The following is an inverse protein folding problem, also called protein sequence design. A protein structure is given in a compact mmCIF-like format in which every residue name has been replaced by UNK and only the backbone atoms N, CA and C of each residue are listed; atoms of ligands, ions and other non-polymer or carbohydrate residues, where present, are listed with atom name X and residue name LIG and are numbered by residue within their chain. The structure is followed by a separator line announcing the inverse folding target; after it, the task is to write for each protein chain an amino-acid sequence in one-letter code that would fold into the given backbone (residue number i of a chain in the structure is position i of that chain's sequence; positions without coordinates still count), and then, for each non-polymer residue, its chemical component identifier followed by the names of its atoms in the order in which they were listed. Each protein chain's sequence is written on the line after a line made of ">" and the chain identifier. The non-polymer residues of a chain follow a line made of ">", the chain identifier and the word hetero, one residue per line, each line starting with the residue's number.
data_IF_381537076528
#
_entry.id   IF_381537076528
#
_cell.length_a   1.000
_cell.length_b   1.000
_cell.length_c   1.000
_cell.angle_alpha   90.00
_cell.angle_beta   90.00
_cell.angle_gamma   90.00
#
_symmetry.space_group_name_H-M   'P 1'
#
loop_
_entity.id
_entity.type
_entity.pdbx_description
1 polymer ?
#
# COMPACT_ATOMS: atom_id res chain seq x y z
N UNK A 1 -6.25 -14.22 -3.58
CA UNK A 1 -5.17 -13.21 -3.36
C UNK A 1 -4.00 -13.76 -2.93
N UNK A 2 -2.87 -13.24 -3.02
CA UNK A 2 -1.64 -13.24 -2.74
C UNK A 2 -1.60 -13.69 -0.73
N UNK A 3 -1.11 -14.43 -0.26
CA UNK A 3 -1.17 -15.28 0.76
C UNK A 3 -0.10 -13.86 1.25
N UNK A 4 -0.79 -12.72 2.22
CA UNK A 4 -0.11 -11.70 2.59
C UNK A 4 0.47 -11.67 4.14
N UNK A 5 1.22 -12.36 4.39
CA UNK A 5 1.62 -12.05 5.99
C UNK A 5 2.00 -10.94 6.62
N UNK A 6 0.93 -10.48 7.32
CA UNK A 6 0.90 -9.42 8.54
C UNK A 6 1.98 -9.29 8.87
N UNK A 7 2.99 -8.40 9.09
CA UNK A 7 4.29 -7.90 9.93
C UNK A 7 3.47 -7.21 11.51
N UNK A 8 4.20 -7.85 12.17
CA UNK A 8 4.34 -6.53 13.34
C UNK A 8 5.53 -6.41 14.08
N UNK A 9 5.26 -4.97 14.95
CA UNK A 9 6.85 -4.99 15.33
C UNK A 9 6.40 -4.28 16.20
N UNK A 10 7.33 -4.09 17.21
CA UNK A 10 7.20 -3.56 18.31
C UNK A 10 6.81 -4.36 19.49
N UNK A 11 5.83 -4.89 19.33
CA UNK A 11 4.60 -5.43 20.34
C UNK A 11 5.34 -6.21 21.58
N UNK A 12 4.86 -6.01 22.66
CA UNK A 12 3.59 -5.35 23.23
C UNK A 12 4.17 -3.71 23.00
N UNK A 13 3.09 -2.85 22.10
CA UNK A 13 2.86 -1.86 21.73
C UNK A 13 3.10 -1.00 23.01
N UNK A 14 2.71 -1.24 24.16
CA UNK A 14 2.35 -0.47 25.48
C UNK A 14 4.05 -0.45 26.39
N UNK A 15 4.86 -1.32 26.05
CA UNK A 15 6.21 -1.30 26.32
C UNK A 15 6.99 -0.80 25.26
N UNK A 16 6.99 -0.87 24.01
CA UNK A 16 7.71 -0.40 23.20
C UNK A 16 8.41 1.08 23.64
N UNK A 17 9.56 0.98 23.49
CA UNK A 17 10.95 1.91 23.73
C UNK A 17 11.32 2.47 22.54
N UNK A 18 10.87 4.24 22.40
CA UNK A 18 11.63 4.68 21.44
C UNK A 18 13.02 4.64 21.26
N UNK A 19 13.33 4.41 19.75
CA UNK A 19 14.65 3.73 19.74
C UNK A 19 15.63 5.51 19.19
N UNK A 20 16.79 6.03 18.88
CA UNK A 20 17.69 6.88 18.47
C UNK A 20 16.94 7.01 16.76
N UNK A 21 16.49 6.19 16.07
CA UNK A 21 15.72 6.10 14.90
C UNK A 21 14.09 6.81 14.95
N UNK A 22 13.28 6.51 15.78
CA UNK A 22 12.13 6.93 16.02
C UNK A 22 12.52 8.78 16.48
N UNK A 23 13.17 8.76 16.96
CA UNK A 23 13.80 10.32 17.01
C UNK A 23 14.35 11.04 16.11
N UNK A 24 14.90 10.95 15.00
CA UNK A 24 15.49 10.91 13.85
C UNK A 24 14.17 11.47 12.66
N UNK A 25 13.02 10.09 13.18
CA UNK A 25 11.92 10.22 11.69
C UNK A 25 11.24 11.28 12.53
N UNK A 26 10.65 11.47 13.88
CA UNK A 26 10.14 12.41 13.85
C UNK A 26 10.37 13.86 13.64
N UNK A 27 12.38 14.10 13.95
CA UNK A 27 12.47 15.25 13.97
C UNK A 27 12.21 15.64 12.31
N UNK A 28 12.54 14.52 11.12
CA UNK A 28 12.68 14.93 10.00
C UNK A 28 11.22 15.41 9.66
N UNK A 29 10.26 14.71 10.40
CA UNK A 29 8.84 15.41 9.62
C UNK A 29 8.22 16.12 10.41
N UNK A 30 8.89 16.73 11.74
CA UNK A 30 8.63 18.00 12.26
C UNK A 30 9.19 18.96 11.30
N UNK A 31 10.21 19.17 10.76
CA UNK A 31 10.95 20.03 9.99
C UNK A 31 10.79 19.99 8.84
N UNK A 32 9.93 18.86 8.15
CA UNK A 32 9.21 19.07 6.81
C UNK A 32 7.97 19.22 7.10
N UNK A 33 6.97 19.22 8.00
CA UNK A 33 5.87 19.85 8.22
C UNK A 33 6.09 21.47 7.93
N UNK A 34 7.08 22.06 9.20
CA UNK A 34 7.18 23.45 8.89
C UNK A 34 7.58 24.08 7.62
N UNK A 35 8.48 23.45 7.00
CA UNK A 35 8.40 22.98 5.10
C UNK A 35 7.08 23.59 4.43
N UNK A 36 6.53 22.98 4.73
CA UNK A 36 5.26 22.30 4.03
C UNK A 36 4.09 23.56 4.20
N UNK A 37 4.51 23.66 5.93
CA UNK A 37 3.77 25.25 6.07
C UNK A 37 3.91 26.27 5.88
N UNK A 38 5.57 26.81 5.46
CA UNK A 38 5.70 27.97 4.78
C UNK A 38 5.05 27.86 3.32
N UNK A 39 5.53 26.53 2.68
CA UNK A 39 4.80 26.65 1.20
C UNK A 39 3.01 26.93 0.99
N UNK A 40 2.44 26.12 1.82
CA UNK A 40 1.07 26.79 2.03
C UNK A 40 0.92 27.88 2.12
N UNK A 41 1.58 28.76 2.98
CA UNK A 41 1.12 29.80 3.21
C UNK A 41 1.62 31.22 1.68
N UNK A 42 2.43 30.88 1.24
CA UNK A 42 3.28 31.11 0.01
C UNK A 42 2.38 31.05 -1.09
N UNK A 43 1.56 29.76 -1.70
CA UNK A 43 1.21 29.67 -2.31
C UNK A 43 -0.78 30.13 -1.86
N UNK A 44 -0.83 30.42 -0.45
CA UNK A 44 -2.69 31.17 -0.23
C UNK A 44 -2.29 32.82 -0.48
N UNK A 45 -0.73 33.79 -0.48
CA UNK A 45 -0.50 34.88 -1.33
C UNK A 45 -0.79 34.87 -2.29
N UNK A 46 0.11 33.98 -3.32
CA UNK A 46 -0.23 33.64 -5.01
C UNK A 46 -1.81 33.80 -5.44
N UNK A 47 -2.22 32.78 -4.49
CA UNK A 47 -4.09 33.01 -4.84
C UNK A 47 -4.54 34.20 -4.39
N UNK A 48 -4.10 35.08 -3.02
CA UNK A 48 -4.89 36.29 -3.12
C UNK A 48 -4.33 36.99 -4.16
N UNK A 49 -3.55 37.29 -4.71
CA UNK A 49 -3.01 38.19 -6.00
C UNK A 49 -3.15 37.62 -6.69
N UNK A 50 -3.68 36.70 -7.50
CA UNK A 50 -4.53 36.36 -8.62
C UNK A 50 -5.52 35.48 -8.34
N UNK A 51 -6.66 36.17 -7.94
CA UNK A 51 -8.44 35.62 -8.16
C UNK A 51 -8.61 34.41 -9.38
N UNK A 52 -8.33 34.19 -10.62
CA UNK A 52 -8.35 33.68 -11.74
C UNK A 52 -7.25 32.50 -11.80
N UNK A 53 -5.91 32.39 -11.15
CA UNK A 53 -5.37 31.14 -10.70
C UNK A 53 -6.57 30.17 -9.16
N UNK A 54 -6.76 31.11 -8.20
CA UNK A 54 -7.40 30.08 -7.31
C UNK A 54 -8.66 29.91 -8.00
N UNK A 55 -9.44 30.50 -8.84
CA UNK A 55 -10.32 29.61 -8.90
C UNK A 55 -9.75 28.36 -9.62
N UNK A 56 -9.12 28.36 -10.84
CA UNK A 56 -8.71 27.45 -11.86
C UNK A 56 -8.23 25.97 -10.21
N UNK A 57 -7.46 26.45 -9.54
CA UNK A 57 -6.97 25.64 -8.70
C UNK A 57 -7.99 24.61 -7.63
N UNK A 58 -9.27 25.68 -7.55
CA UNK A 58 -10.03 25.31 -6.73
C UNK A 58 -10.97 24.49 -7.68
N UNK A 59 -11.36 24.76 -9.07
CA UNK A 59 -12.21 23.56 -9.73
C UNK A 59 -10.94 22.07 -10.27
N UNK A 60 -9.56 22.15 -10.19
CA UNK A 60 -8.74 21.37 -10.23
C UNK A 60 -9.05 20.53 -8.82
N UNK A 61 -9.56 21.19 -7.34
CA UNK A 61 -9.15 20.25 -6.59
C UNK A 61 -10.52 19.59 -6.32
N UNK A 62 -11.69 20.28 -6.81
CA UNK A 62 -13.03 19.45 -6.82
C UNK A 62 -13.27 18.38 -7.81
N UNK A 63 -12.27 18.47 -9.09
CA UNK A 63 -12.85 17.45 -9.80
C UNK A 63 -11.30 16.54 -9.44
N UNK A 64 -10.35 16.51 -8.71
CA UNK A 64 -9.90 15.97 -8.13
C UNK A 64 -10.06 14.91 -7.04
N UNK A 65 -11.28 15.66 -6.13
CA UNK A 65 -11.76 15.21 -5.22
C UNK A 65 -13.15 13.98 -5.59
N UNK A 66 -13.98 14.76 -6.45
CA UNK A 66 -14.97 13.83 -7.26
C UNK A 66 -14.14 12.36 -7.82
N UNK A 67 -13.30 12.26 -8.26
CA UNK A 67 -12.34 11.44 -8.17
C UNK A 67 -12.23 10.70 -7.60
N UNK A 68 -11.37 11.01 -6.37
CA UNK A 68 -10.89 10.54 -5.02
C UNK A 68 -11.97 9.52 -4.50
N UNK A 69 -13.43 10.28 -4.34
CA UNK A 69 -14.19 9.66 -3.91
C UNK A 69 -15.33 8.82 -4.45
N UNK A 70 -14.94 8.63 -5.95
CA UNK A 70 -15.59 7.79 -6.76
C UNK A 70 -14.75 5.88 -6.13
N UNK A 71 -13.63 5.74 -5.89
CA UNK A 71 -13.17 4.75 -5.48
C UNK A 71 -13.31 4.87 -3.80
N UNK A 72 -15.13 4.31 -3.78
CA UNK A 72 -15.78 3.65 -2.69
C UNK A 72 -14.59 2.48 -2.62
N UNK A 73 -13.92 2.20 -1.08
CA UNK A 73 -13.02 0.64 -0.65
C UNK A 73 -14.44 -0.36 -0.12
N UNK A 74 -14.21 -1.16 -0.41
CA UNK A 74 -15.57 -2.18 0.46
C UNK A 74 -14.37 -2.77 1.86
N UNK A 75 -15.66 -2.81 2.62
CA UNK A 75 -15.04 -3.35 3.96
C UNK A 75 -13.97 -4.23 4.17
N UNK A 76 -13.95 -5.28 3.50
CA UNK A 76 -13.16 -6.18 3.27
C UNK A 76 -12.32 -5.96 2.47
N UNK A 77 -12.15 -5.29 1.99
CA UNK A 77 -10.53 -4.81 1.12
C UNK A 77 -9.65 -3.78 2.93
N UNK A 78 -9.77 -3.48 3.68
CA UNK A 78 -9.92 -2.41 4.56
C UNK A 78 -9.11 -3.33 5.86
N UNK A 79 -8.05 -3.32 5.95
CA UNK A 79 -7.31 -4.02 7.18
C UNK A 79 -7.03 -2.51 8.41
N UNK A 80 -7.62 -3.41 9.70
CA UNK A 80 -7.13 -2.66 10.66
C UNK A 80 -5.72 -2.78 11.41
N UNK A 81 -5.20 -2.22 12.15
CA UNK A 81 -3.94 -1.87 12.70
C UNK A 81 -4.25 -1.33 14.40
N UNK A 82 -3.73 -1.81 15.13
CA UNK A 82 -3.32 -1.18 16.38
C UNK A 82 -2.19 -0.38 16.25
N UNK A 83 -1.73 0.58 16.42
CA UNK A 83 -0.30 1.49 16.02
C UNK A 83 0.33 2.53 17.53
N UNK A 84 1.10 2.08 17.93
CA UNK A 84 2.32 3.31 18.55
C UNK A 84 2.58 4.39 18.37
N UNK A 85 2.24 5.16 18.29
CA UNK A 85 2.05 6.50 18.02
C UNK A 85 4.11 7.13 18.62
N UNK A 86 4.35 7.98 18.22
CA UNK A 86 5.96 8.57 18.82
C UNK A 86 5.50 9.53 19.67
N UNK A 87 4.40 9.85 19.79
CA UNK A 87 3.78 10.63 21.10
C UNK A 87 3.00 10.49 22.17
N UNK A 88 3.64 8.46 22.10
CA UNK A 88 3.61 7.86 23.08
C UNK A 88 1.46 7.79 23.29
N UNK A 89 0.91 7.38 22.20
CA UNK A 89 -0.19 7.40 22.34
C UNK A 89 -0.76 5.70 21.31
N UNK A 90 -1.56 5.04 21.80
CA UNK A 90 -2.40 3.93 20.80
C UNK A 90 -3.16 4.44 20.05
N UNK A 91 -2.94 4.29 19.07
CA UNK A 91 -3.92 4.27 18.01
C UNK A 91 -4.73 3.01 17.03
N UNK A 92 -5.97 3.24 16.66
CA UNK A 92 -6.17 2.20 15.60
C UNK A 92 -6.20 3.39 13.88
N UNK A 93 -5.26 2.20 13.04
CA UNK A 93 -5.70 2.97 11.82
C UNK A 93 -6.09 1.99 10.93
N UNK A 94 -6.44 2.56 9.43
CA UNK A 94 -6.79 1.85 8.40
C UNK A 94 -5.89 2.19 7.34
N UNK A 95 -6.02 0.33 6.24
CA UNK A 95 -4.96 0.73 5.35
C UNK A 95 -5.81 -0.32 4.29
N UNK A 96 -5.92 -0.49 3.38
CA UNK A 96 -5.66 -2.15 2.03
C UNK A 96 -5.18 -2.87 2.59
N UNK A 97 -5.79 -4.27 2.52
CA UNK A 97 -5.74 -5.42 3.28
C UNK A 97 -4.04 -5.80 1.96
N UNK A 98 -3.77 -5.59 0.89
CA UNK A 98 -3.11 -5.40 0.31
C UNK A 98 -1.23 -5.15 1.21
N UNK A 99 -2.07 -3.96 2.11
CA UNK A 99 -0.81 -3.06 2.56
C UNK A 99 -0.15 -4.68 3.83
N UNK A 100 1.05 -5.20 3.93
CA UNK A 100 1.74 -5.96 5.06
C UNK A 100 1.98 -5.27 6.16
N UNK A 101 2.00 -3.73 6.29
CA UNK A 101 2.22 -2.56 7.11
C UNK A 101 1.44 -1.52 7.07
N UNK A 102 1.64 -1.14 8.60
CA UNK A 102 1.05 0.14 8.34
C UNK A 102 1.49 1.15 7.81
N UNK A 103 2.73 1.20 7.68
CA UNK A 103 3.65 2.48 7.29
C UNK A 103 4.05 2.50 5.63
N UNK A 104 3.64 1.34 5.07
CA UNK A 104 4.22 1.43 3.58
C UNK A 104 3.44 2.54 3.07
N UNK A 105 3.62 2.97 1.52
CA UNK A 105 2.83 3.50 0.26
C UNK A 105 2.82 4.94 0.88
N UNK A 106 3.91 5.80 1.74
CA UNK A 106 3.60 7.36 2.35
C UNK A 106 2.78 7.88 3.39
N UNK A 107 2.35 6.05 4.28
CA UNK A 107 1.66 6.60 5.64
C UNK A 107 2.00 6.39 6.56
N UNK A 108 3.30 6.34 6.63
CA UNK A 108 4.18 6.50 8.05
C UNK A 108 4.00 7.05 9.54
N UNK A 109 3.00 8.10 9.18
CA UNK A 109 2.15 9.19 10.47
C UNK A 109 0.73 9.51 10.34
N UNK A 110 0.45 9.26 11.54
CA UNK A 110 -1.05 10.32 11.17
C UNK A 110 -1.29 10.88 12.62
N UNK A 111 -2.35 11.92 12.42
CA UNK A 111 -2.96 12.86 13.25
C UNK A 111 -2.81 11.77 15.01
N UNK A 112 -2.04 11.86 15.83
CA UNK A 112 -2.48 11.50 17.39
C UNK A 112 -3.87 11.81 17.27
N UNK A 113 -4.82 10.98 17.81
CA UNK A 113 -6.66 11.35 18.20
C UNK A 113 -6.82 11.76 19.65
N UNK A 114 -5.75 11.27 20.17
CA UNK A 114 -5.49 11.52 21.87
C UNK A 114 -5.05 13.02 21.97
N UNK A 115 -3.48 13.43 21.70
CA UNK A 115 -3.37 14.39 22.22
C UNK A 115 -3.29 15.80 21.06
N UNK A 116 -3.64 14.96 19.76
CA UNK A 116 -4.14 16.26 18.98
C UNK A 116 -2.35 17.07 17.95
N UNK A 117 -1.36 15.70 18.59
CA UNK A 117 0.03 15.85 17.65
C UNK A 117 -0.46 15.37 16.01
N UNK A 118 -0.37 16.78 15.26
CA UNK A 118 -0.51 16.52 13.71
C UNK A 118 1.11 15.79 13.73
N UNK A 119 0.86 14.69 12.46
CA UNK A 119 1.68 13.66 11.61
C UNK A 119 2.84 13.05 12.87
N UNK A 120 1.87 12.59 14.08
CA UNK A 120 3.40 11.71 14.73
C UNK A 120 3.52 10.14 14.10
N UNK A 121 5.07 10.28 13.76
CA UNK A 121 5.47 8.84 13.50
C UNK A 121 4.86 7.33 13.59
N UNK A 122 4.54 6.65 13.07
CA UNK A 122 4.15 5.18 13.42
C UNK A 122 5.49 4.33 14.03
N UNK A 123 6.00 4.29 15.04
CA UNK A 123 6.81 3.57 15.94
C UNK A 123 6.72 2.24 16.01
N UNK A 124 5.67 1.69 16.33
CA UNK A 124 5.15 -0.01 16.67
C UNK A 124 4.10 -0.66 15.86
N UNK A 125 3.78 -1.46 15.68
CA UNK A 125 2.03 -1.92 15.48
C UNK A 125 2.26 -3.61 15.02
N UNK A 126 0.90 -3.69 15.54
CA UNK A 126 0.29 -4.91 15.07
C UNK A 126 -0.97 -5.06 14.46
N UNK A 127 -1.06 -5.68 13.55
CA UNK A 127 -2.35 -6.22 12.74
C UNK A 127 -3.86 -6.43 13.79
N UNK A 128 -4.85 -5.89 13.68
CA UNK A 128 -5.95 -6.42 14.34
C UNK A 128 -7.11 -7.33 13.44
N UNK A 129 -7.15 -7.39 12.23
CA UNK A 129 -7.57 -7.84 10.86
C UNK A 129 -8.46 -7.15 10.18
N UNK A 130 -9.41 -7.93 9.29
CA UNK A 130 -10.12 -7.22 7.93
C UNK A 130 -11.51 -6.52 8.86
N UNK A 131 -11.99 -5.39 8.23
CA UNK A 131 -13.19 -4.98 9.35
C UNK A 131 -14.24 -5.85 8.96
N UNK A 132 -14.19 -6.21 7.27
CA UNK A 132 -15.80 -7.34 6.87
C UNK A 132 -15.11 -8.58 6.63
N UNK A 133 -16.11 -9.12 6.33
CA UNK A 133 -15.70 -10.69 5.37
C UNK A 133 -16.05 -10.58 3.89
N UNK A 134 -15.45 -11.02 2.82
CA UNK A 134 -15.00 -11.05 1.66
C UNK A 134 -16.57 -11.61 1.13
N UNK A 135 -17.10 -11.25 -0.18
CA UNK A 135 -18.24 -11.76 -0.51
C UNK A 135 -17.91 -13.38 -0.39
N UNK A 136 -19.15 -14.24 -0.69
CA UNK A 136 -19.06 -15.60 -1.08
C UNK A 136 -18.25 -15.86 -2.16
N UNK A 137 -18.61 -14.65 -3.58
CA UNK A 137 -18.01 -15.18 -4.57
C UNK A 137 -16.44 -14.79 -4.69
N UNK A 138 -15.98 -14.10 -3.65
CA UNK A 138 -14.60 -13.77 -3.57
C UNK A 138 -13.91 -14.70 -3.51
N UNK A 139 -14.66 -15.38 -2.16
CA UNK A 139 -14.31 -16.41 -1.56
C UNK A 139 -14.33 -17.57 -2.52
N UNK A 140 -15.10 -18.13 -3.61
CA UNK A 140 -14.99 -19.17 -4.72
C UNK A 140 -13.55 -18.72 -5.46
N UNK A 141 -13.37 -17.84 -5.64
CA UNK A 141 -12.13 -17.12 -6.31
C UNK A 141 -10.70 -17.43 -5.51
N UNK A 142 -11.10 -17.43 -4.41
CA UNK A 142 -10.16 -17.87 -3.04
C UNK A 142 -10.06 -19.29 -3.39
N UNK A 143 -10.88 -20.13 -3.27
CA UNK A 143 -10.78 -21.59 -3.43
C UNK A 143 -9.70 -21.67 -4.73
N UNK A 144 -8.52 -22.46 -4.78
CA UNK A 144 -7.15 -23.04 -5.27
C UNK A 144 -7.76 -22.83 -6.51
N UNK A 145 -6.68 -22.24 -7.72
CA UNK A 145 -7.21 -22.51 -8.89
C UNK A 145 -7.32 -24.27 -9.45
N UNK A 146 -7.87 -24.32 -9.99
CA UNK A 146 -7.95 -25.81 -10.41
C UNK A 146 -6.58 -26.24 -10.78
N UNK A 147 -6.39 -27.32 -9.77
CA UNK A 147 -4.83 -27.64 -10.31
C UNK A 147 -4.42 -28.07 -12.11
N UNK A 148 -3.39 -27.49 -12.52
CA UNK A 148 -3.16 -27.59 -13.83
C UNK A 148 -3.09 -28.78 -14.50
N UNK A 149 -4.06 -29.00 -15.44
CA UNK A 149 -4.91 -30.10 -15.80
C UNK A 149 -3.16 -30.44 -16.38
N UNK A 150 -3.04 -31.91 -15.67
CA UNK A 150 -1.51 -32.25 -15.87
C UNK A 150 -1.84 -32.98 -17.64
N UNK A 151 -1.00 -32.71 -18.42
CA UNK A 151 -0.89 -33.13 -19.88
C UNK A 151 -0.59 -34.78 -19.76
N UNK A 152 -2.00 -35.22 -20.42
CA UNK A 152 -1.98 -36.71 -20.86
C UNK A 152 -0.60 -37.19 -21.59
N UNK A 153 0.24 -38.65 -21.05
CA UNK A 153 0.98 -38.91 -21.98
C UNK A 153 1.29 -38.58 -23.26
N UNK A 154 -0.53 -38.93 -24.05
CA UNK A 154 -0.01 -38.62 -25.63
C UNK A 154 0.34 -37.11 -25.49
N UNK A 155 0.04 -36.17 -25.21
CA UNK A 155 0.28 -34.21 -25.09
C UNK A 155 1.27 -34.54 -24.88
N UNK A 156 2.37 -35.12 -24.13
CA UNK A 156 3.23 -35.05 -23.49
C UNK A 156 4.38 -35.65 -25.07
N UNK A 157 4.02 -36.55 -25.21
CA UNK A 157 4.49 -37.41 -26.16
C UNK A 157 4.78 -36.58 -27.75
N UNK A 158 3.33 -35.93 -28.17
CA UNK A 158 3.50 -34.64 -29.55
C UNK A 158 4.53 -33.87 -28.89
N UNK A 159 4.62 -33.44 -27.96
CA UNK A 159 5.10 -32.33 -27.73
C UNK A 159 6.39 -32.27 -27.86
N UNK A 160 7.02 -33.46 -27.36
CA UNK A 160 8.56 -33.92 -27.31
C UNK A 160 8.91 -34.15 -28.67
N UNK A 161 8.43 -34.70 -29.89
CA UNK A 161 8.34 -35.10 -31.34
C UNK A 161 8.45 -33.81 -32.00
N UNK A 162 7.58 -32.75 -31.90
CA UNK A 162 7.12 -31.36 -32.46
C UNK A 162 8.66 -30.61 -31.89
N UNK A 163 9.21 -30.41 -30.13
CA UNK A 163 10.21 -30.17 -29.88
C UNK A 163 11.41 -30.60 -30.79
N UNK A 164 11.86 -31.90 -30.82
CA UNK A 164 12.81 -32.52 -31.44
C UNK A 164 12.97 -31.99 -32.86
N UNK A 165 11.42 -32.26 -33.49
CA UNK A 165 12.02 -31.51 -35.06
C UNK A 165 12.38 -30.18 -35.00
N UNK A 166 11.76 -29.29 -33.86
CA UNK A 166 12.47 -27.93 -34.19
C UNK A 166 13.90 -28.15 -33.91
N UNK A 167 14.41 -28.74 -32.79
CA UNK A 167 15.59 -28.55 -32.25
C UNK A 167 16.60 -28.98 -33.66
N UNK A 168 16.62 -30.15 -34.67
CA UNK A 168 16.88 -30.52 -35.27
C UNK A 168 16.75 -29.54 -36.83
N UNK A 169 15.80 -29.19 -37.24
CA UNK A 169 16.22 -27.74 -37.74
C UNK A 169 16.92 -26.53 -37.45
N UNK A 170 16.84 -26.30 -35.89
CA UNK A 170 17.88 -25.65 -36.07
C UNK A 170 19.33 -25.92 -35.37
N UNK A 171 19.46 -27.14 -35.49
CA UNK A 171 20.62 -27.41 -35.33
C UNK A 171 21.38 -27.56 -37.12
N UNK A 172 20.23 -27.90 -38.25
CA UNK A 172 20.40 -27.82 -39.53
C UNK A 172 21.07 -26.30 -39.74
N UNK A 173 20.25 -25.30 -39.30
CA UNK A 173 20.07 -24.19 -39.36
C UNK A 173 21.54 -23.09 -39.13
N UNK A 174 21.86 -23.97 -37.71
CA UNK A 174 23.39 -23.57 -37.30
C UNK A 174 24.53 -23.94 -37.90
N UNK A 175 24.23 -24.92 -38.97
CA UNK A 175 25.62 -25.76 -39.74
C UNK A 175 26.00 -25.10 -41.14
N UNK A 176 25.69 -23.75 -41.30
CA UNK A 176 26.19 -23.21 -42.32
C UNK A 176 26.98 -21.83 -41.70
N UNK A 177 28.68 -22.75 -42.20
CA UNK A 177 29.62 -21.73 -41.78
C UNK A 177 30.13 -21.79 -43.69
#
# INVERSE_FOLDING_TARGET
>A
MPDIEYESRGVPLEEYQFTPRDHREQQQRDTMRQFVSRQVEEDVAKCRADPEMAARRRQAFENAWKLMQSFKKADHEIMRWRVRLYCGHIAETRRHYESCNPTLHGSSSMDCPECGKESSAIVAFEPIGLVGEPPAAAREELAAPPPPKRPTRAELERRIAQLEKENERLRVLGRID
#
